data_IF_855962386546
#
_entry.id   IF_855962386546
#
_cell.length_a   1.000
_cell.length_b   1.000
_cell.length_c   1.000
_cell.angle_alpha   90.00
_cell.angle_beta   90.00
_cell.angle_gamma   90.00
#
_symmetry.space_group_name_H-M   'P 1'
#
loop_
_entity.id
_entity.type
_entity.pdbx_description
1 polymer ?
#
# COMPACT_ATOMS: atom_id res chain seq x y z
N UNK A 1 -6.21 9.99 15.60
CA UNK A 1 -7.15 9.19 15.97
C UNK A 1 -8.70 9.88 15.79
N UNK A 2 -9.22 8.96 14.74
CA UNK A 2 -10.31 9.30 14.07
C UNK A 2 -11.81 8.67 14.27
N UNK A 3 -12.33 9.70 14.91
CA UNK A 3 -13.84 9.48 15.86
C UNK A 3 -15.01 9.20 14.61
N UNK A 4 -15.62 7.90 14.84
CA UNK A 4 -16.22 7.42 13.87
C UNK A 4 -17.57 8.52 13.60
N UNK A 5 -18.16 8.96 12.52
CA UNK A 5 -19.00 10.09 12.21
C UNK A 5 -20.19 9.99 13.04
N UNK A 6 -21.15 10.92 13.62
CA UNK A 6 -22.03 10.87 14.43
C UNK A 6 -23.65 9.89 13.69
N UNK A 7 -23.22 9.62 12.57
CA UNK A 7 -24.24 9.13 11.62
C UNK A 7 -24.09 6.99 12.21
N UNK A 8 -23.49 7.03 12.73
CA UNK A 8 -23.42 5.44 13.43
C UNK A 8 -24.65 5.16 14.02
N UNK A 9 -25.27 6.10 15.10
CA UNK A 9 -26.59 5.90 15.25
C UNK A 9 -27.56 5.66 14.04
N UNK A 10 -27.72 6.39 13.33
CA UNK A 10 -28.68 6.26 12.41
C UNK A 10 -28.88 5.53 11.44
N UNK A 11 -27.48 4.64 11.18
CA UNK A 11 -26.91 3.24 10.36
C UNK A 11 -27.69 2.05 11.33
N UNK A 12 -27.23 2.20 12.56
CA UNK A 12 -27.40 1.07 13.62
C UNK A 12 -29.52 1.29 13.25
N UNK A 13 -29.69 2.06 13.61
CA UNK A 13 -31.52 1.96 13.47
C UNK A 13 -31.90 1.62 12.07
N UNK A 14 -31.64 1.89 10.74
CA UNK A 14 -31.60 1.54 9.81
C UNK A 14 -31.89 0.06 9.10
N UNK A 15 -30.35 -0.21 9.80
CA UNK A 15 -29.99 -1.74 9.68
C UNK A 15 -30.95 -2.53 10.93
N UNK A 16 -31.60 -2.02 11.59
CA UNK A 16 -32.62 -2.66 12.64
C UNK A 16 -34.10 -2.44 11.78
N UNK A 17 -34.36 -1.56 11.38
CA UNK A 17 -35.51 -1.67 10.66
C UNK A 17 -35.74 -2.74 9.71
N UNK A 18 -34.20 -2.80 8.87
CA UNK A 18 -34.56 -3.40 7.87
C UNK A 18 -33.88 -4.86 7.93
N UNK A 19 -33.91 -5.38 9.25
CA UNK A 19 -33.64 -6.63 9.01
C UNK A 19 -34.31 -7.82 8.37
N UNK A 20 -34.45 -8.89 7.51
CA UNK A 20 -34.92 -9.55 6.82
C UNK A 20 -35.16 -10.81 8.43
N UNK A 21 -36.60 -11.82 8.37
CA UNK A 21 -36.38 -12.44 9.19
C UNK A 21 -35.54 -13.90 8.81
N UNK A 22 -34.26 -14.28 9.49
CA UNK A 22 -33.47 -15.37 9.13
C UNK A 22 -34.30 -16.41 8.71
N UNK A 23 -34.00 -16.58 7.29
CA UNK A 23 -34.61 -18.89 7.67
C UNK A 23 -33.91 -19.66 8.47
N UNK A 24 -35.58 -20.11 8.28
CA UNK A 24 -35.31 -21.61 9.50
C UNK A 24 -34.39 -22.60 9.30
N UNK A 25 -33.31 -22.52 10.18
CA UNK A 25 -32.41 -23.52 9.81
C UNK A 25 -33.08 -24.84 8.84
N UNK A 26 -32.02 -25.12 8.26
CA UNK A 26 -32.47 -26.35 7.32
C UNK A 26 -31.21 -27.03 7.40
N UNK A 27 -31.25 -28.30 8.51
CA UNK A 27 -30.52 -29.51 9.03
C UNK A 27 -29.90 -30.44 8.12
N UNK A 28 -30.62 -30.55 7.17
CA UNK A 28 -30.45 -30.91 5.90
C UNK A 28 -29.20 -30.19 4.79
N UNK A 29 -29.15 -29.29 5.26
CA UNK A 29 -28.47 -28.24 3.95
C UNK A 29 -26.94 -28.56 4.05
N UNK A 30 -26.24 -29.05 5.06
CA UNK A 30 -24.86 -29.56 5.03
C UNK A 30 -24.75 -30.88 4.05
N UNK A 31 -25.57 -31.98 4.58
CA UNK A 31 -25.90 -32.97 3.95
C UNK A 31 -25.71 -33.16 2.03
N UNK A 32 -27.04 -32.31 2.14
CA UNK A 32 -26.97 -31.65 0.91
C UNK A 32 -25.55 -31.12 0.19
N UNK A 33 -25.29 -30.25 0.61
CA UNK A 33 -24.21 -29.58 0.04
C UNK A 33 -22.99 -30.43 0.02
N UNK A 34 -22.00 -31.05 0.79
CA UNK A 34 -21.66 -31.79 0.79
C UNK A 34 -21.89 -32.98 -0.30
N UNK A 35 -22.88 -33.99 -0.33
CA UNK A 35 -23.63 -34.27 -1.56
C UNK A 35 -23.23 -34.05 -2.77
N UNK A 36 -23.88 -32.64 -2.70
CA UNK A 36 -23.83 -32.09 -4.12
C UNK A 36 -22.31 -31.83 -4.88
N UNK A 37 -20.97 -31.56 -4.13
CA UNK A 37 -19.86 -31.16 -4.07
C UNK A 37 -18.90 -32.82 -4.53
N UNK A 38 -19.29 -33.46 -3.92
CA UNK A 38 -18.93 -34.97 -3.97
C UNK A 38 -19.66 -35.71 -5.36
N UNK A 39 -20.73 -35.36 -5.85
CA UNK A 39 -21.32 -35.69 -6.71
C UNK A 39 -21.10 -34.64 -8.17
N UNK A 40 -20.15 -33.96 -7.64
CA UNK A 40 -20.29 -32.56 -8.75
C UNK A 40 -18.26 -33.07 -9.95
N UNK A 41 -18.28 -33.06 -10.78
CA UNK A 41 -17.46 -33.83 -11.56
C UNK A 41 -16.71 -32.19 -11.42
N UNK A 42 -15.35 -31.76 -10.72
CA UNK A 42 -14.43 -30.93 -10.97
C UNK A 42 -14.60 -30.23 -12.59
N UNK A 43 -15.09 -28.61 -12.13
CA UNK A 43 -15.50 -28.33 -13.25
C UNK A 43 -13.87 -27.72 -14.41
N UNK A 44 -14.41 -29.34 -15.54
CA UNK A 44 -13.35 -28.83 -16.60
C UNK A 44 -12.93 -27.72 -16.75
N UNK A 45 -11.42 -27.39 -16.25
CA UNK A 45 -10.66 -25.91 -16.66
C UNK A 45 -10.58 -26.11 -18.23
N UNK A 46 -11.56 -25.32 -18.88
CA UNK A 46 -11.24 -25.05 -19.98
C UNK A 46 -9.85 -23.98 -20.30
N UNK A 47 -8.69 -24.32 -21.07
CA UNK A 47 -7.68 -23.52 -21.26
C UNK A 47 -7.75 -21.96 -21.81
N UNK A 48 -8.76 -20.83 -20.84
CA UNK A 48 -8.81 -19.56 -21.23
C UNK A 48 -7.95 -19.29 -21.30
N UNK A 49 -6.06 -19.61 -21.02
CA UNK A 49 -4.90 -18.99 -21.05
C UNK A 49 -4.53 -18.89 -22.44
N UNK A 50 -5.07 -19.12 -23.62
CA UNK A 50 -4.20 -19.18 -24.84
C UNK A 50 -4.81 -17.88 -25.37
N UNK A 51 -6.30 -17.40 -25.11
CA UNK A 51 -7.03 -16.90 -25.55
C UNK A 51 -7.11 -15.78 -24.99
N UNK A 52 -6.23 -15.45 -24.16
CA UNK A 52 -6.31 -13.91 -23.45
C UNK A 52 -5.53 -13.53 -23.48
N UNK A 53 -4.05 -13.94 -24.17
CA UNK A 53 -2.96 -13.06 -24.95
C UNK A 53 -3.28 -12.50 -26.09
N UNK A 54 -3.98 -12.92 -26.68
CA UNK A 54 -4.04 -12.12 -28.15
C UNK A 54 -4.51 -10.80 -28.29
N UNK A 55 -5.55 -10.32 -27.03
CA UNK A 55 -5.88 -8.73 -26.99
C UNK A 55 -4.49 -8.05 -26.72
N UNK A 56 -3.82 -8.75 -25.84
CA UNK A 56 -2.52 -8.09 -24.73
C UNK A 56 -1.86 -7.77 -26.14
N UNK A 57 -1.19 -9.07 -27.21
CA UNK A 57 -0.10 -8.86 -27.79
C UNK A 57 -0.47 -7.37 -28.36
N UNK A 58 -1.67 -7.40 -29.21
CA UNK A 58 -2.00 -6.53 -30.49
C UNK A 58 -1.80 -5.05 -29.60
N UNK A 59 -2.77 -4.77 -28.56
CA UNK A 59 -2.47 -4.00 -27.71
C UNK A 59 -0.96 -3.55 -27.36
N UNK A 60 -0.07 -4.03 -27.00
CA UNK A 60 0.92 -3.96 -26.54
C UNK A 60 1.94 -3.44 -27.73
N UNK A 61 1.44 -3.58 -29.32
CA UNK A 61 2.17 -3.61 -30.55
C UNK A 61 1.95 -2.04 -30.74
N UNK A 62 0.33 -2.03 -30.81
CA UNK A 62 0.07 -0.60 -31.03
C UNK A 62 0.15 0.12 -30.04
N UNK A 63 0.70 0.13 -28.86
CA UNK A 63 1.27 1.43 -27.73
C UNK A 63 2.69 1.69 -28.20
N UNK A 64 3.51 0.28 -29.07
CA UNK A 64 4.82 0.52 -29.55
C UNK A 64 4.76 1.32 -30.14
N UNK A 65 3.67 1.08 -31.44
CA UNK A 65 3.47 1.81 -32.81
C UNK A 65 3.35 3.09 -32.50
N UNK A 66 2.27 3.34 -31.74
CA UNK A 66 2.30 4.87 -31.37
C UNK A 66 2.96 5.80 -30.71
N UNK A 67 3.69 5.00 -29.63
CA UNK A 67 4.41 5.51 -28.51
C UNK A 67 5.52 6.21 -29.56
N UNK A 68 6.22 4.84 -30.16
CA UNK A 68 7.45 5.11 -31.58
C UNK A 68 6.94 6.40 -31.94
N UNK A 69 6.07 6.69 -33.14
CA UNK A 69 5.78 7.73 -34.05
C UNK A 69 6.12 9.52 -33.08
N UNK A 70 5.67 9.20 -31.62
CA UNK A 70 5.54 10.15 -30.74
C UNK A 70 6.72 10.63 -30.44
N UNK A 71 7.78 9.68 -29.92
CA UNK A 71 9.07 9.70 -29.65
C UNK A 71 9.95 9.95 -30.85
N UNK A 72 9.39 9.88 -32.20
CA UNK A 72 10.13 10.73 -32.57
C UNK A 72 9.76 11.77 -33.57
N UNK A 73 9.18 12.43 -32.95
CA UNK A 73 8.61 14.16 -32.92
C UNK A 73 9.19 14.69 -31.63
N UNK A 74 10.15 14.37 -31.60
CA UNK A 74 10.98 15.20 -29.97
C UNK A 74 11.22 16.25 -30.40
N UNK A 75 10.85 17.58 -30.02
CA UNK A 75 11.27 19.35 -30.72
C UNK A 75 12.97 19.44 -30.44
N UNK A 76 13.46 19.17 -31.85
CA UNK A 76 15.06 19.63 -31.21
C UNK A 76 15.05 20.98 -30.29
N UNK A 77 15.25 20.58 -28.36
CA UNK A 77 15.82 21.84 -27.69
C UNK A 77 16.49 22.85 -28.28
N UNK A 78 16.16 24.03 -27.97
CA UNK A 78 16.42 25.27 -27.83
C UNK A 78 17.77 25.21 -27.26
N UNK A 79 18.75 26.26 -27.45
CA UNK A 79 19.91 26.44 -27.01
C UNK A 79 20.02 27.05 -25.61
N UNK A 80 18.44 27.79 -25.34
CA UNK A 80 17.97 28.41 -24.02
C UNK A 80 17.73 27.07 -23.01
N UNK A 81 17.30 26.36 -23.78
CA UNK A 81 16.21 24.78 -22.76
C UNK A 81 17.51 24.23 -22.42
N UNK A 82 18.58 23.98 -23.14
CA UNK A 82 19.76 23.05 -23.15
C UNK A 82 20.68 24.07 -21.82
N UNK A 83 20.95 25.11 -21.94
CA UNK A 83 21.39 26.00 -20.76
C UNK A 83 20.82 25.97 -19.89
N UNK A 84 19.83 25.89 -19.28
CA UNK A 84 19.05 25.69 -18.37
C UNK A 84 19.15 24.55 -17.57
N UNK A 85 19.08 22.99 -18.50
CA UNK A 85 19.23 21.95 -18.30
C UNK A 85 20.50 21.65 -17.72
N UNK A 86 21.87 22.12 -18.08
CA UNK A 86 22.72 22.38 -17.82
C UNK A 86 23.33 22.97 -16.20
N UNK A 87 22.42 24.00 -16.22
CA UNK A 87 22.49 24.64 -14.98
C UNK A 87 21.50 23.76 -13.64
N UNK A 88 20.54 23.22 -13.86
CA UNK A 88 19.26 22.91 -13.23
C UNK A 88 20.96 21.27 -12.71
N UNK A 89 21.50 20.49 -13.44
CA UNK A 89 22.47 19.30 -13.45
C UNK A 89 23.24 20.15 -12.40
N UNK A 90 24.05 21.12 -12.95
CA UNK A 90 25.37 21.81 -12.08
C UNK A 90 24.74 21.92 -10.75
N UNK A 91 23.41 22.41 -10.48
CA UNK A 91 23.07 22.41 -9.27
C UNK A 91 22.37 21.42 -8.21
N UNK A 92 21.91 20.77 -8.69
CA UNK A 92 21.49 19.27 -8.15
C UNK A 92 23.20 18.53 -7.57
N UNK A 93 23.98 18.63 -8.41
CA UNK A 93 25.46 17.66 -7.99
C UNK A 93 25.89 18.48 -7.09
N UNK A 94 25.56 19.53 -7.04
CA UNK A 94 26.51 20.57 -5.78
C UNK A 94 25.55 20.51 -4.44
N UNK A 95 24.62 20.38 -4.61
CA UNK A 95 23.42 19.83 -3.97
C UNK A 95 23.56 18.50 -3.10
N UNK A 96 23.45 17.55 -3.96
CA UNK A 96 24.06 15.96 -3.51
C UNK A 96 25.43 15.94 -2.62
N UNK A 97 26.33 16.95 -3.20
CA UNK A 97 27.51 17.01 -2.34
C UNK A 97 27.90 17.54 -1.05
N UNK A 98 26.97 18.84 -0.90
CA UNK A 98 26.73 19.81 0.21
C UNK A 98 25.98 19.22 1.44
N UNK A 99 25.45 17.91 1.81
CA UNK A 99 24.59 17.39 2.99
C UNK A 99 25.15 16.34 3.83
N UNK A 100 26.68 17.39 4.15
CA UNK A 100 27.18 16.85 5.47
C UNK A 100 27.80 17.42 5.88
N UNK A 101 27.57 18.65 6.54
CA UNK A 101 27.94 19.59 7.08
C UNK A 101 27.56 18.90 8.39
N UNK A 102 28.18 18.20 9.06
CA UNK A 102 28.41 18.44 10.48
C UNK A 102 27.35 18.51 11.61
N UNK A 103 26.24 17.65 11.43
CA UNK A 103 25.52 17.64 13.13
C UNK A 103 26.48 16.79 13.78
N UNK A 104 27.48 17.97 14.61
CA UNK A 104 28.31 17.76 15.77
C UNK A 104 27.21 17.13 16.45
N UNK A 105 27.60 15.51 16.44
CA UNK A 105 26.93 14.41 17.64
C UNK A 105 27.96 14.73 18.56
N UNK A 106 27.38 15.71 19.25
CA UNK A 106 27.52 15.76 20.84
C UNK A 106 27.99 14.17 21.54
N UNK A 107 29.44 13.89 21.66
CA UNK A 107 29.01 12.19 22.15
C UNK A 107 28.37 12.59 23.24
N UNK A 108 27.56 12.43 23.29
CA UNK A 108 27.07 12.03 24.99
C UNK A 108 27.49 10.31 25.37
N UNK A 109 28.75 10.85 26.04
CA UNK A 109 29.56 10.02 26.38
C UNK A 109 28.90 8.83 27.86
N UNK A 110 28.52 7.38 27.10
CA UNK A 110 27.91 6.39 28.05
C UNK A 110 28.66 6.50 28.96
N UNK A 111 27.59 7.16 30.17
CA UNK A 111 28.63 6.93 31.40
C UNK A 111 27.49 5.50 32.23
N UNK A 112 27.77 4.34 32.59
CA UNK A 112 27.04 3.23 33.35
C UNK A 112 26.88 3.20 34.28
N UNK A 113 27.47 4.50 34.90
CA UNK A 113 27.45 4.63 36.56
C UNK A 113 25.90 5.67 36.85
N UNK A 114 25.18 5.86 35.75
CA UNK A 114 23.55 6.58 35.76
C UNK A 114 22.83 5.42 35.92
N UNK A 115 22.96 3.73 35.76
CA UNK A 115 21.80 3.28 35.92
C UNK A 115 21.69 2.78 37.35
N UNK A 116 22.81 2.56 38.16
CA UNK A 116 23.02 2.50 39.39
C UNK A 116 21.97 3.08 40.69
N UNK A 117 20.92 4.26 39.81
CA UNK A 117 20.36 4.91 40.93
C UNK A 117 18.58 4.89 40.67
N UNK A 118 18.62 3.90 39.56
CA UNK A 118 17.10 3.61 39.39
C UNK A 118 16.13 3.01 39.96
N UNK A 119 16.96 1.91 40.86
CA UNK A 119 16.34 0.77 41.14
C UNK A 119 16.05 1.24 42.90
N UNK A 120 16.64 2.40 43.36
CA UNK A 120 16.09 2.10 44.87
C UNK A 120 15.29 3.21 44.99
N UNK A 121 14.50 3.80 44.18
CA UNK A 121 13.71 4.97 44.07
C UNK A 121 12.36 4.53 43.79
N UNK A 122 11.77 2.96 43.89
CA UNK A 122 10.83 1.96 44.57
C UNK A 122 10.32 2.10 45.12
N UNK A 123 11.09 1.25 46.13
CA UNK A 123 11.33 1.23 47.65
C UNK A 123 10.64 2.02 48.82
N UNK A 124 10.61 3.16 48.33
CA UNK A 124 10.22 4.42 49.43
C UNK A 124 9.20 4.37 49.39
N UNK A 125 8.38 4.04 48.71
CA UNK A 125 6.41 4.12 48.25
C UNK A 125 5.67 3.04 48.18
N UNK A 126 6.17 2.19 49.51
CA UNK A 126 4.99 1.05 49.57
C UNK A 126 5.21 1.28 51.35
N UNK A 127 5.00 2.21 52.20
CA UNK A 127 4.40 2.10 53.76
C UNK A 127 3.93 3.28 54.19
N UNK A 128 2.70 4.01 54.51
CA UNK A 128 1.96 4.46 54.73
C UNK A 128 0.43 4.25 54.68
#
# INVERSE_FOLDING_TARGET
MSHPPKDSDRLVDFLRQHRPVPPSPAPDLEERIMTAVAASPHAKTFPHRRLWLIPSAIAATLLIAWGSTSLHQQPKPSAAELASLEAFLENTWQDVGGSSEARDTELDEFDPSNWSNSDQRSSDLIHD
#
